data_IF_432903024880
#
_entry.id   IF_432903024880
#
_cell.length_a   1.000
_cell.length_b   1.000
_cell.length_c   1.000
_cell.angle_alpha   90.00
_cell.angle_beta   90.00
_cell.angle_gamma   90.00
#
_symmetry.space_group_name_H-M   'P 1'
#
loop_
_entity.id
_entity.type
_entity.pdbx_description
1 polymer ?
#
# COMPACT_ATOMS: atom_id res chain seq x y z
N UNK A 1 25.37 1.45 -18.03
CA UNK A 1 24.68 0.66 -17.32
C UNK A 1 23.79 1.26 -16.72
N UNK A 2 22.32 1.85 -16.69
CA UNK A 2 21.25 1.71 -16.09
C UNK A 2 20.11 1.04 -15.95
N UNK A 3 19.65 0.26 -15.53
CA UNK A 3 18.39 -0.06 -15.64
C UNK A 3 18.12 -0.76 -14.01
N UNK A 4 16.99 0.13 -13.62
CA UNK A 4 16.22 -0.66 -12.65
C UNK A 4 15.05 0.10 -12.76
N UNK A 5 14.18 -0.12 -13.92
CA UNK A 5 12.77 0.30 -13.94
C UNK A 5 11.65 -1.04 -14.57
N UNK A 6 11.95 -1.91 -13.20
CA UNK A 6 11.67 -2.57 -12.91
C UNK A 6 10.05 -2.87 -12.07
N UNK A 7 9.18 -1.47 -12.84
CA UNK A 7 7.73 -1.60 -12.63
C UNK A 7 7.10 -2.67 -13.66
N UNK A 8 7.02 -3.87 -13.31
CA UNK A 8 6.46 -4.90 -13.58
C UNK A 8 4.85 -4.91 -13.60
N UNK A 9 3.94 -4.85 -14.40
CA UNK A 9 2.97 -5.02 -15.13
C UNK A 9 2.36 -6.02 -14.36
N UNK A 10 2.22 -6.11 -13.37
CA UNK A 10 1.47 -7.09 -12.68
C UNK A 10 0.17 -6.28 -11.68
N UNK A 11 -0.89 -6.99 -12.04
CA UNK A 11 -2.09 -6.61 -11.22
C UNK A 11 -2.32 -6.54 -9.87
N UNK A 12 -2.10 -5.03 -9.17
CA UNK A 12 -2.08 -5.25 -7.79
C UNK A 12 -2.91 -5.89 -6.70
N UNK A 13 -3.70 -6.34 -8.08
CA UNK A 13 -5.09 -7.07 -7.16
C UNK A 13 -4.36 -8.72 -7.07
N UNK A 14 -3.79 -9.26 -7.51
CA UNK A 14 -2.68 -10.49 -7.66
C UNK A 14 -2.15 -10.47 -6.55
N UNK A 15 -1.31 -9.42 -5.77
CA UNK A 15 -0.35 -9.00 -4.42
C UNK A 15 -0.48 -10.32 -3.37
N UNK A 16 0.49 -10.57 -2.90
CA UNK A 16 0.45 -11.11 -1.61
C UNK A 16 0.68 -10.18 -0.58
N UNK A 17 0.02 -10.20 0.88
CA UNK A 17 0.69 -9.72 2.04
C UNK A 17 1.28 -9.24 2.17
N UNK A 18 2.70 -10.00 1.63
CA UNK A 18 4.17 -9.55 1.67
C UNK A 18 4.47 -8.04 0.18
N UNK A 19 3.85 -8.41 -0.34
CA UNK A 19 4.16 -7.66 -1.76
C UNK A 19 3.41 -6.30 -1.10
N UNK A 20 2.18 -6.46 -0.62
CA UNK A 20 1.50 -4.90 -0.34
C UNK A 20 2.35 -4.54 1.08
N UNK A 21 3.21 -5.28 1.53
CA UNK A 21 4.26 -4.53 2.71
C UNK A 21 5.36 -3.96 2.02
N UNK A 22 5.87 -4.75 1.26
CA UNK A 22 6.95 -3.97 -0.07
C UNK A 22 6.56 -2.19 -0.38
N UNK A 23 5.26 -2.84 -1.23
CA UNK A 23 4.61 -1.51 -1.87
C UNK A 23 4.79 -0.18 -0.89
N UNK A 24 4.15 -0.76 0.23
CA UNK A 24 3.67 0.32 1.65
C UNK A 24 5.32 1.34 1.87
N UNK A 25 5.83 0.36 2.46
CA UNK A 25 7.54 0.23 2.75
C UNK A 25 8.32 1.07 1.68
N UNK A 26 8.43 1.02 0.82
CA UNK A 26 8.89 1.75 -0.66
C UNK A 26 8.12 2.79 -0.80
N UNK A 27 6.79 2.90 -1.08
CA UNK A 27 6.49 4.17 -1.19
C UNK A 27 6.53 5.47 0.07
N UNK A 28 6.23 5.15 1.14
CA UNK A 28 6.47 6.04 2.19
C UNK A 28 7.35 5.68 3.43
N UNK A 29 8.92 5.21 2.96
CA UNK A 29 9.50 4.69 4.04
C UNK A 29 9.26 5.22 5.85
N UNK A 30 9.67 6.55 5.77
CA UNK A 30 9.61 7.28 7.18
C UNK A 30 8.17 7.42 7.66
N UNK A 31 7.35 7.59 6.89
CA UNK A 31 5.62 8.03 7.33
C UNK A 31 4.87 6.39 7.47
N UNK A 32 5.04 5.68 6.33
CA UNK A 32 4.45 4.35 6.54
C UNK A 32 5.25 3.09 7.07
N UNK A 33 6.35 2.88 6.76
CA UNK A 33 7.50 2.26 7.47
C UNK A 33 6.92 1.64 8.51
N UNK A 34 6.94 2.62 9.67
CA UNK A 34 6.45 2.37 10.79
C UNK A 34 5.31 1.42 11.44
N UNK A 35 3.81 1.07 10.18
CA UNK A 35 3.12 1.21 10.34
C UNK A 35 2.59 -0.72 9.14
N UNK A 36 3.82 -1.09 8.68
CA UNK A 36 3.71 -2.06 7.73
C UNK A 36 3.11 -3.45 8.62
N UNK A 37 3.85 -3.38 9.53
CA UNK A 37 3.37 -4.45 10.76
C UNK A 37 2.08 -4.87 10.90
N UNK A 38 0.96 -3.72 10.77
CA UNK A 38 -0.65 -3.67 10.36
C UNK A 38 -1.24 -4.24 9.40
N UNK A 39 -0.71 -4.62 7.93
CA UNK A 39 -0.85 -5.24 6.65
C UNK A 39 -0.64 -6.63 6.86
N UNK A 40 0.48 -6.74 7.74
CA UNK A 40 0.63 -8.39 7.88
C UNK A 40 -0.52 -9.22 9.12
N UNK A 41 -0.84 -8.44 10.02
CA UNK A 41 -1.68 -8.10 11.03
C UNK A 41 -2.93 -8.35 10.30
N UNK A 42 -3.85 -7.50 9.69
CA UNK A 42 -4.80 -7.54 9.33
C UNK A 42 -5.36 -7.85 8.08
N UNK A 43 -4.18 -8.93 7.63
CA UNK A 43 -3.79 -9.83 6.64
C UNK A 43 -4.55 -9.56 4.67
N UNK A 44 -4.06 -7.94 4.53
CA UNK A 44 -4.11 -6.85 3.51
C UNK A 44 -3.48 -7.64 2.38
N UNK A 45 -3.86 -8.38 1.73
CA UNK A 45 -3.52 -8.56 0.31
C UNK A 45 -4.13 -7.76 -0.60
N UNK A 46 -3.19 -7.74 -2.15
CA UNK A 46 -3.46 -6.69 -3.11
C UNK A 46 -5.40 -6.43 -3.45
N UNK A 47 -6.12 -7.62 -3.08
CA UNK A 47 -7.43 -7.54 -3.51
C UNK A 47 -8.10 -6.33 -2.40
N UNK A 48 -7.71 -6.57 -1.22
CA UNK A 48 -7.83 -5.88 0.07
C UNK A 48 -7.35 -4.43 -0.06
N UNK A 49 -6.35 -4.15 -0.33
CA UNK A 49 -5.61 -2.85 -0.75
C UNK A 49 -6.14 -1.98 -1.41
N UNK A 50 -7.13 -2.45 -2.90
CA UNK A 50 -7.66 -2.09 -3.37
C UNK A 50 -9.11 -1.57 -3.32
N UNK A 51 -9.63 -1.81 -2.32
CA UNK A 51 -10.64 -2.12 -1.47
C UNK A 51 -10.57 -1.03 -0.25
N UNK A 52 -9.41 -0.72 0.68
CA UNK A 52 -9.19 -0.19 1.45
C UNK A 52 -9.56 1.28 1.62
N UNK A 53 -10.13 1.93 2.28
CA UNK A 53 -11.01 3.72 2.40
C UNK A 53 -10.51 4.18 3.85
N UNK A 54 -10.33 5.44 3.56
CA UNK A 54 -10.05 6.00 4.33
C UNK A 54 -10.52 6.15 6.03
N UNK A 55 -11.87 5.62 5.72
CA UNK A 55 -12.77 5.64 7.49
C UNK A 55 -12.21 4.00 7.31
N UNK A 56 -12.02 3.45 7.06
CA UNK A 56 -11.32 1.43 7.39
C UNK A 56 -10.19 1.65 8.09
N UNK A 57 -9.74 2.23 7.54
CA UNK A 57 -7.76 2.67 7.88
C UNK A 57 -7.67 3.35 8.98
N UNK A 58 -8.42 4.57 9.16
CA UNK A 58 -8.59 5.37 10.18
C UNK A 58 -9.17 4.08 11.88
N UNK A 59 -9.73 3.52 11.36
CA UNK A 59 -10.98 3.09 12.35
C UNK A 59 -10.34 1.64 12.79
N UNK A 60 -9.66 0.93 12.23
CA UNK A 60 -9.75 -0.35 12.33
C UNK A 60 -8.26 -0.51 12.12
N UNK A 61 -7.23 0.04 11.38
CA UNK A 61 -5.74 -0.23 11.87
C UNK A 61 -4.93 0.85 12.36
N UNK A 62 -5.76 1.28 13.33
CA UNK A 62 -5.20 2.55 13.91
C UNK A 62 -4.27 3.83 14.14
N UNK A 63 -4.08 4.03 12.12
CA UNK A 63 -3.76 4.69 11.52
C UNK A 63 -4.28 6.54 11.90
N UNK A 64 -3.37 7.16 12.17
CA UNK A 64 -3.48 8.51 12.23
C UNK A 64 -3.57 8.93 11.28
N UNK A 65 -4.64 10.68 10.94
CA UNK A 65 -5.09 10.96 9.81
C UNK A 65 -4.20 11.39 8.74
N UNK A 66 -2.63 11.78 9.06
CA UNK A 66 -1.36 12.20 8.36
C UNK A 66 -1.03 10.82 7.47
N UNK A 67 -0.51 9.72 8.29
CA UNK A 67 0.08 8.36 7.72
C UNK A 67 -1.41 7.40 6.83
N UNK A 68 -2.69 7.77 7.16
CA UNK A 68 -4.11 7.26 6.57
C UNK A 68 -4.09 8.31 4.99
N UNK A 69 -4.26 9.34 5.31
CA UNK A 69 -3.88 10.10 4.09
C UNK A 69 -2.77 10.06 2.94
N UNK A 70 -1.58 9.35 3.54
CA UNK A 70 -0.56 9.18 2.20
C UNK A 70 -0.82 8.05 1.95
N UNK A 71 -0.78 6.78 2.42
CA UNK A 71 -1.47 5.47 2.10
C UNK A 71 -2.29 5.61 1.11
N UNK A 72 -3.67 6.17 0.93
CA UNK A 72 -4.51 7.07 0.58
C UNK A 72 -4.20 7.39 -0.87
N UNK A 73 -3.04 8.11 -0.92
CA UNK A 73 -2.21 8.68 -2.22
C UNK A 73 -1.62 8.21 -2.80
N UNK A 74 -1.06 7.01 -2.22
CA UNK A 74 0.01 6.03 -2.62
C UNK A 74 -0.73 4.68 -3.87
N UNK A 75 -2.12 4.45 -2.97
CA UNK A 75 -3.54 3.29 -3.34
C UNK A 75 -3.82 3.91 -4.67
N UNK A 76 -4.13 5.12 -4.47
CA UNK A 76 -4.78 6.06 -5.82
C UNK A 76 -3.69 5.67 -6.97
N UNK A 77 -2.27 6.38 -6.69
CA UNK A 77 -1.25 6.17 -8.09
C UNK A 77 -1.13 4.74 -8.16
N UNK A 78 -1.06 3.91 -7.42
CA UNK A 78 -0.92 2.46 -7.86
C UNK A 78 -2.19 2.09 -8.75
N UNK A 79 -3.57 2.59 -8.34
CA UNK A 79 -4.84 2.51 -9.34
C UNK A 79 -5.09 3.13 -10.94
N UNK A 80 -4.33 4.54 -10.81
CA UNK A 80 -4.29 5.28 -12.14
C UNK A 80 -2.42 4.54 -12.86
N UNK A 81 -1.97 3.59 -12.41
CA UNK A 81 -1.33 3.09 -13.39
C UNK A 81 -1.80 1.98 -14.05
N UNK A 82 -2.87 1.93 -13.74
CA UNK A 82 -3.51 0.45 -14.70
C UNK A 82 -4.73 1.25 -16.15
N UNK A 83 -4.49 2.74 -16.07
CA UNK A 83 -5.50 3.37 -17.33
C UNK A 83 -4.39 3.47 -18.50
#
# INVERSE_FOLDING_TARGET
>A
MKQDKEGSGNDATSWSVDDVIRFVQEADPQTLGPHVELFRKHEIDGKALMLLRSDVIMKYMGLKLGPALKLCHHIEKLKQTKQ
#
